data_IF_519268458418
#
_entry.id   IF_519268458418
#
_cell.length_a   1.000
_cell.length_b   1.000
_cell.length_c   1.000
_cell.angle_alpha   90.00
_cell.angle_beta   90.00
_cell.angle_gamma   90.00
#
_symmetry.space_group_name_H-M   'P 1'
#
loop_
_entity.id
_entity.type
_entity.pdbx_description
1 polymer ?
#
# COMPACT_ATOMS: atom_id res chain seq x y z
N UNK A 1 -32.35 6.03 3.44
CA UNK A 1 -31.52 7.07 2.48
C UNK A 1 -31.68 6.46 0.96
N UNK A 2 -31.73 7.07 0.04
CA UNK A 2 -32.16 7.62 -1.35
C UNK A 2 -30.81 6.36 -1.85
N UNK A 3 -31.37 5.42 -2.40
CA UNK A 3 -30.79 4.45 -3.36
C UNK A 3 -30.57 4.78 -4.59
N UNK A 4 -29.38 5.21 -5.32
CA UNK A 4 -29.51 4.88 -7.32
C UNK A 4 -28.16 3.66 -7.16
N UNK A 5 -29.37 2.98 -8.45
CA UNK A 5 -28.40 1.90 -9.25
C UNK A 5 -27.56 2.63 -10.63
N UNK A 6 -26.41 2.32 -10.44
CA UNK A 6 -25.56 2.57 -11.71
C UNK A 6 -24.91 1.13 -11.52
N UNK A 7 -24.94 0.91 -13.31
CA UNK A 7 -24.06 0.32 -14.13
C UNK A 7 -22.61 0.42 -14.19
N UNK A 8 -21.70 -1.30 -14.14
CA UNK A 8 -21.02 -0.38 -13.54
C UNK A 8 -19.65 -1.34 -14.65
N UNK A 9 -18.62 -1.14 -15.22
CA UNK A 9 -17.96 -1.89 -15.82
C UNK A 9 -17.19 -3.70 -15.03
N UNK A 10 -17.40 -4.29 -15.76
CA UNK A 10 -17.32 -5.57 -14.82
C UNK A 10 -15.54 -5.42 -14.01
N UNK A 11 -14.76 -5.17 -15.41
CA UNK A 11 -13.65 -4.60 -14.78
C UNK A 11 -13.38 -4.07 -13.37
N UNK A 12 -14.29 -3.03 -13.18
CA UNK A 12 -14.25 -1.69 -11.52
C UNK A 12 -15.07 -2.72 -10.39
N UNK A 13 -16.55 -3.71 -11.39
CA UNK A 13 -17.18 -4.30 -10.25
C UNK A 13 -15.99 -5.80 -9.62
N UNK A 14 -14.94 -6.25 -10.01
CA UNK A 14 -14.22 -6.99 -10.02
C UNK A 14 -12.86 -6.38 -8.77
N UNK A 15 -12.64 -4.71 -9.07
CA UNK A 15 -11.95 -4.05 -8.53
C UNK A 15 -12.46 -3.97 -6.74
N UNK A 16 -13.64 -3.10 -6.95
CA UNK A 16 -14.77 -2.91 -5.92
C UNK A 16 -14.69 -4.01 -4.75
N UNK A 17 -14.99 -5.35 -5.57
CA UNK A 17 -15.12 -6.84 -4.91
C UNK A 17 -13.59 -7.19 -4.37
N UNK A 18 -12.42 -7.09 -4.53
CA UNK A 18 -11.38 -7.28 -4.34
C UNK A 18 -10.65 -6.12 -3.35
N UNK A 19 -11.40 -5.18 -3.15
CA UNK A 19 -11.41 -4.06 -2.47
C UNK A 19 -11.77 -3.97 -1.25
N UNK A 20 -13.09 -5.31 -1.25
CA UNK A 20 -13.41 -5.55 0.19
C UNK A 20 -12.39 -5.74 1.46
N UNK A 21 -12.73 -5.19 2.62
CA UNK A 21 -12.33 -5.51 3.82
C UNK A 21 -12.70 -7.33 4.08
N UNK A 22 -13.81 -7.35 3.89
CA UNK A 22 -14.36 -8.29 4.69
C UNK A 22 -15.76 -8.83 3.86
N UNK A 23 -16.79 -9.98 3.71
CA UNK A 23 -18.12 -9.89 2.82
C UNK A 23 -18.91 -9.26 3.27
N UNK A 24 -19.53 -8.55 4.70
CA UNK A 24 -20.39 -7.67 5.32
C UNK A 24 -20.39 -6.19 4.76
N UNK A 25 -19.41 -5.80 4.09
CA UNK A 25 -18.49 -4.33 3.50
C UNK A 25 -19.82 -3.83 2.29
N UNK A 26 -20.35 -3.13 2.42
CA UNK A 26 -20.98 -2.52 1.22
C UNK A 26 -20.08 -1.88 -0.42
N UNK A 27 -20.11 -1.86 -1.48
CA UNK A 27 -19.42 -1.00 -2.30
C UNK A 27 -19.68 0.53 -1.81
N UNK A 28 -21.07 1.04 -1.28
CA UNK A 28 -21.01 2.29 -1.31
C UNK A 28 -19.74 2.50 -0.27
N UNK A 29 -19.56 1.66 0.94
CA UNK A 29 -18.04 2.00 2.22
C UNK A 29 -17.42 2.02 1.31
N UNK A 30 -16.86 1.04 0.78
CA UNK A 30 -16.04 0.97 -0.64
C UNK A 30 -15.28 1.83 -1.41
N UNK A 31 -16.20 2.51 -1.93
CA UNK A 31 -16.26 3.74 -2.56
C UNK A 31 -15.89 5.07 -1.85
N UNK A 32 -16.60 4.76 -0.70
CA UNK A 32 -16.48 6.04 -0.12
C UNK A 32 -15.01 6.29 0.82
N UNK A 33 -14.68 5.14 1.04
CA UNK A 33 -13.15 5.02 1.76
C UNK A 33 -11.87 5.30 0.67
N UNK A 34 -12.25 5.14 -0.64
CA UNK A 34 -11.37 4.87 -2.00
C UNK A 34 -10.70 6.07 -2.00
N UNK A 35 -9.50 5.94 -1.61
CA UNK A 35 -8.66 7.71 -2.20
C UNK A 35 -8.27 7.34 -3.66
N UNK A 36 -8.73 8.00 -3.99
CA UNK A 36 -9.28 8.52 -5.68
C UNK A 36 -7.82 9.60 -5.64
N UNK A 37 -6.70 8.86 -5.72
CA UNK A 37 -5.14 9.98 -5.94
C UNK A 37 -5.89 10.45 -7.58
N UNK A 38 -5.79 11.53 -7.67
CA UNK A 38 -6.06 12.29 -9.12
C UNK A 38 -4.83 12.50 -10.30
N UNK A 39 -3.94 12.51 -9.64
CA UNK A 39 -2.77 12.12 -10.35
C UNK A 39 -1.42 11.16 -10.22
N UNK A 40 -1.12 10.37 -10.67
CA UNK A 40 0.14 9.68 -10.26
C UNK A 40 1.25 10.45 -9.72
N UNK A 41 2.05 10.57 -8.89
CA UNK A 41 3.06 11.97 -8.45
C UNK A 41 4.19 11.41 -9.50
N UNK A 42 4.44 12.68 -10.21
CA UNK A 42 5.21 12.66 -11.40
C UNK A 42 6.62 12.48 -10.60
N UNK A 43 7.56 12.33 -11.46
CA UNK A 43 9.07 12.17 -10.58
C UNK A 43 9.94 13.63 -9.74
N UNK A 44 9.51 14.91 -10.85
CA UNK A 44 9.11 15.86 -9.86
C UNK A 44 8.68 16.30 -8.56
N UNK A 45 7.54 15.48 -8.25
CA UNK A 45 6.51 15.74 -7.86
C UNK A 45 7.05 15.06 -6.14
N UNK A 46 7.86 13.63 -6.97
CA UNK A 46 8.58 13.07 -5.73
C UNK A 46 9.99 13.76 -5.21
N UNK A 47 10.48 14.40 -6.23
CA UNK A 47 11.90 14.77 -5.35
C UNK A 47 11.27 16.39 -4.65
N UNK A 48 10.31 17.12 -4.72
CA UNK A 48 9.68 18.10 -4.12
C UNK A 48 9.66 16.91 -2.74
N UNK A 49 8.58 16.39 -2.58
CA UNK A 49 8.31 15.82 -1.30
C UNK A 49 9.30 15.27 -0.45
N UNK A 50 10.56 14.40 -1.26
CA UNK A 50 11.28 14.40 -0.55
C UNK A 50 12.53 15.15 -0.03
N UNK A 51 12.59 16.43 -0.35
CA UNK A 51 13.43 17.53 -0.19
C UNK A 51 12.41 18.32 1.11
N UNK A 52 10.96 17.89 0.68
CA UNK A 52 10.22 19.07 1.94
C UNK A 52 10.01 18.29 3.57
N UNK A 53 9.65 16.91 2.80
CA UNK A 53 9.43 15.78 4.40
C UNK A 53 10.99 15.60 5.22
N UNK A 54 12.13 15.55 4.82
CA UNK A 54 12.98 15.15 5.50
C UNK A 54 13.58 13.79 5.58
N UNK A 55 14.24 13.49 6.47
CA UNK A 55 14.74 12.20 6.82
C UNK A 55 13.52 11.86 7.50
N UNK A 56 13.13 10.51 7.46
CA UNK A 56 11.73 9.59 7.93
C UNK A 56 11.99 8.82 9.13
N UNK A 57 13.68 8.21 9.20
CA UNK A 57 14.50 7.76 10.20
C UNK A 57 15.51 8.35 11.61
N UNK A 58 15.16 8.88 12.09
CA UNK A 58 15.99 8.75 13.51
C UNK A 58 17.54 8.35 13.33
N UNK A 59 18.50 9.14 13.51
CA UNK A 59 20.06 8.32 12.99
C UNK A 59 20.10 6.81 14.00
N UNK A 60 18.92 6.94 14.84
CA UNK A 60 19.18 5.55 15.98
C UNK A 60 18.65 4.41 15.03
N UNK A 61 17.23 4.84 14.45
CA UNK A 61 17.26 4.27 13.57
C UNK A 61 17.28 3.49 12.54
N UNK A 62 18.30 4.28 11.32
CA UNK A 62 18.91 4.17 10.72
C UNK A 62 19.88 3.14 10.90
N UNK A 63 20.70 3.21 12.13
CA UNK A 63 21.81 2.64 12.31
C UNK A 63 21.42 0.99 13.22
N UNK A 64 20.13 0.85 13.75
CA UNK A 64 19.16 -0.28 13.98
C UNK A 64 19.21 -1.53 12.27
N UNK A 65 18.83 0.03 11.71
CA UNK A 65 18.79 -1.20 9.94
C UNK A 65 19.98 -1.31 9.27
N UNK A 66 20.82 -0.40 9.83
CA UNK A 66 22.37 -1.45 9.18
C UNK A 66 22.99 -2.17 9.80
N UNK A 67 22.70 -2.07 11.05
CA UNK A 67 23.28 -3.44 11.86
C UNK A 67 22.52 -4.84 11.54
N UNK A 68 21.24 -4.70 11.06
CA UNK A 68 20.30 -5.54 10.56
C UNK A 68 20.57 -6.01 9.31
N UNK A 69 20.97 -5.32 8.37
CA UNK A 69 21.35 -5.38 6.78
C UNK A 69 22.84 -6.17 7.18
N UNK A 70 23.62 -6.21 8.18
CA UNK A 70 25.67 -6.53 8.19
C UNK A 70 24.86 -8.07 8.68
N UNK A 71 24.08 -8.22 9.61
CA UNK A 71 23.77 -9.41 9.95
C UNK A 71 22.79 -10.28 9.28
N UNK A 72 22.40 -9.95 8.07
CA UNK A 72 21.44 -10.53 7.42
C UNK A 72 22.06 -11.94 6.67
N UNK A 73 21.70 -13.10 7.65
CA UNK A 73 21.86 -14.05 6.96
C UNK A 73 20.71 -15.06 6.08
N UNK A 74 21.45 -15.71 4.95
CA UNK A 74 20.10 -16.62 4.02
C UNK A 74 19.44 -17.28 5.40
N UNK A 75 18.55 -17.37 4.82
CA UNK A 75 17.58 -17.99 5.82
C UNK A 75 17.91 -19.70 5.83
N UNK A 76 17.56 -19.80 6.75
CA UNK A 76 17.73 -22.00 7.03
C UNK A 76 17.40 -22.64 5.84
N UNK A 77 18.41 -23.33 5.13
CA UNK A 77 17.67 -23.80 3.76
C UNK A 77 16.75 -24.95 4.50
N UNK A 78 15.40 -24.73 3.97
CA UNK A 78 14.61 -25.83 3.99
C UNK A 78 14.55 -27.73 3.29
N UNK A 79 15.52 -27.27 2.14
CA UNK A 79 15.52 -28.40 1.32
C UNK A 79 17.07 -29.61 2.00
N UNK A 80 17.48 -29.39 2.71
CA UNK A 80 18.99 -29.61 3.69
C UNK A 80 18.17 -30.10 4.53
N UNK A 81 17.83 -31.57 4.17
CA UNK A 81 16.90 -33.01 5.11
C UNK A 81 18.34 -33.67 5.02
N UNK A 82 18.70 -34.12 6.33
CA UNK A 82 19.57 -35.52 6.29
C UNK A 82 18.62 -36.53 6.37
#
# INVERSE_FOLDING_TARGET
MATKTISVHLAAYERLKRAKRDSSESFSDVIMRARWDTEPVTAAGLLRLVRERGPLYRPEELAGVEILKRDDRPPRDKWTAG
#
